data_IF_430602895315
#
_entry.id   IF_430602895315
#
_cell.length_a   1.000
_cell.length_b   1.000
_cell.length_c   1.000
_cell.angle_alpha   90.00
_cell.angle_beta   90.00
_cell.angle_gamma   90.00
#
_symmetry.space_group_name_H-M   'P 1'
#
loop_
_entity.id
_entity.type
_entity.pdbx_description
1 polymer ?
#
# COMPACT_ATOMS: atom_id res chain seq x y z
N UNK A 1 -12.22 -3.52 6.11
CA UNK A 1 -11.78 -5.02 6.94
C UNK A 1 -12.93 -5.10 7.51
N UNK A 2 -13.85 -6.75 7.50
CA UNK A 2 -15.17 -6.96 8.61
C UNK A 2 -14.04 -7.09 9.56
N UNK A 3 -14.69 -7.09 10.98
CA UNK A 3 -13.66 -6.82 12.15
C UNK A 3 -13.88 -9.07 12.37
N UNK A 4 -12.93 -9.23 12.68
CA UNK A 4 -13.24 -10.75 13.60
C UNK A 4 -14.09 -10.75 14.44
N UNK A 5 -14.94 -11.63 14.56
CA UNK A 5 -16.08 -12.46 15.09
C UNK A 5 -17.55 -12.10 14.69
N UNK A 6 -17.57 -11.25 13.63
CA UNK A 6 -19.13 -11.14 12.81
C UNK A 6 -19.05 -12.72 11.89
N UNK A 7 -19.29 -13.62 12.25
CA UNK A 7 -19.73 -14.47 11.25
C UNK A 7 -21.17 -14.30 10.51
N UNK A 8 -21.50 -14.64 9.10
CA UNK A 8 -22.36 -15.01 8.47
C UNK A 8 -22.84 -16.32 8.12
N UNK A 9 -23.93 -17.07 8.53
CA UNK A 9 -23.49 -18.48 8.10
C UNK A 9 -24.85 -19.06 6.97
N UNK A 10 -25.39 -17.88 6.79
CA UNK A 10 -25.78 -18.10 5.44
C UNK A 10 -25.58 -17.25 3.88
N UNK A 11 -24.22 -16.92 4.27
CA UNK A 11 -23.48 -15.96 3.63
C UNK A 11 -23.16 -17.38 2.62
N UNK A 12 -23.56 -17.14 1.32
CA UNK A 12 -23.11 -18.49 0.52
C UNK A 12 -22.09 -17.51 -0.83
N UNK A 13 -22.57 -16.71 -1.26
CA UNK A 13 -21.95 -15.80 -2.54
C UNK A 13 -21.42 -14.57 -1.69
N UNK A 14 -19.59 -13.91 -2.02
CA UNK A 14 -19.47 -12.85 -1.66
C UNK A 14 -19.09 -12.70 -3.22
N UNK A 15 -19.25 -11.17 -3.78
CA UNK A 15 -18.50 -10.21 -4.77
C UNK A 15 -17.71 -9.60 -4.34
N UNK A 16 -16.70 -9.21 -5.17
CA UNK A 16 -15.68 -8.17 -5.07
C UNK A 16 -15.67 -7.35 -6.19
N UNK A 17 -16.54 -6.04 -6.36
CA UNK A 17 -17.16 -5.67 -7.46
C UNK A 17 -15.97 -5.18 -8.26
N UNK A 18 -14.45 -4.51 -7.24
CA UNK A 18 -13.94 -3.73 -7.90
C UNK A 18 -12.27 -4.36 -6.81
N UNK A 19 -11.72 -5.32 -7.90
CA UNK A 19 -10.13 -5.63 -7.71
C UNK A 19 -9.08 -4.71 -8.07
N UNK A 20 -9.62 -3.83 -9.15
CA UNK A 20 -8.74 -3.07 -9.78
C UNK A 20 -8.27 -1.90 -9.46
N UNK A 21 -8.61 -1.51 -8.14
CA UNK A 21 -8.61 -0.47 -7.31
C UNK A 21 -7.04 -1.02 -6.67
N UNK A 22 -7.34 -2.42 -6.36
CA UNK A 22 -6.36 -3.18 -6.13
C UNK A 22 -5.20 -3.10 -6.65
N UNK A 23 -5.24 -3.20 -7.68
CA UNK A 23 -3.86 -4.28 -8.34
C UNK A 23 -3.64 -2.51 -8.95
N UNK A 24 -3.94 -1.75 -9.14
CA UNK A 24 -3.28 -0.48 -9.39
C UNK A 24 -2.96 0.67 -8.61
N UNK A 25 -3.47 -0.15 -7.05
CA UNK A 25 -3.11 1.07 -6.40
C UNK A 25 -1.77 2.36 -6.22
N UNK A 26 -1.80 3.44 -6.16
CA UNK A 26 -0.71 4.23 -5.90
C UNK A 26 -0.26 3.84 -4.55
N UNK A 27 -0.87 3.23 -3.91
CA UNK A 27 -0.13 2.46 -2.83
C UNK A 27 0.62 1.16 -3.06
N UNK A 28 1.93 1.02 -3.34
CA UNK A 28 2.68 -0.63 -3.32
C UNK A 28 2.05 -1.67 -2.62
N UNK A 29 1.12 -1.04 -1.65
CA UNK A 29 0.46 -2.46 0.01
C UNK A 29 -0.65 -2.70 -1.29
N UNK A 30 -1.06 -2.39 -2.28
CA UNK A 30 -2.59 -1.91 -2.90
C UNK A 30 -2.87 -4.00 -3.04
N UNK A 31 -1.98 -3.96 -3.90
CA UNK A 31 -2.36 -5.89 -4.31
C UNK A 31 -2.35 -6.22 -2.80
N UNK A 32 -1.33 -6.32 -1.71
CA UNK A 32 -1.48 -7.41 -0.41
C UNK A 32 -2.53 -7.17 0.39
N UNK A 33 -2.88 -5.90 0.14
CA UNK A 33 -4.30 -5.40 1.03
C UNK A 33 -5.80 -6.60 -0.10
N UNK A 34 -5.71 -6.30 -1.04
CA UNK A 34 -6.83 -7.01 -1.96
C UNK A 34 -6.59 -8.39 -1.78
N UNK A 35 -5.37 -8.63 -1.76
CA UNK A 35 -5.15 -10.82 -1.28
C UNK A 35 -5.37 -10.88 -0.41
N UNK A 36 -5.77 -9.93 0.97
CA UNK A 36 -5.94 -10.01 2.43
C UNK A 36 -7.06 -10.42 2.41
N UNK A 37 -7.68 -9.09 1.64
CA UNK A 37 -9.57 -9.05 1.81
C UNK A 37 -9.85 -10.48 1.05
N UNK A 38 -9.35 -10.96 -0.33
CA UNK A 38 -10.00 -11.89 -0.79
C UNK A 38 -9.96 -13.28 0.15
N UNK A 39 -8.88 -13.33 0.48
CA UNK A 39 -8.74 -14.55 1.32
C UNK A 39 -9.42 -14.58 2.34
N UNK A 40 -9.62 -13.67 3.03
CA UNK A 40 -10.70 -13.28 3.93
C UNK A 40 -12.09 -13.48 4.06
N UNK A 41 -12.60 -12.88 2.39
CA UNK A 41 -13.67 -13.45 2.39
C UNK A 41 -14.38 -14.59 2.01
N UNK A 42 -13.30 -15.21 0.98
CA UNK A 42 -13.35 -16.89 0.64
C UNK A 42 -13.53 -17.86 1.92
N UNK A 43 -12.75 -17.42 2.58
CA UNK A 43 -12.39 -18.43 4.01
C UNK A 43 -13.98 -17.72 4.91
N UNK A 44 -15.12 -17.40 4.56
CA UNK A 44 -16.40 -16.94 5.10
C UNK A 44 -17.03 -17.68 4.75
N UNK A 45 -17.33 -17.03 3.11
CA UNK A 45 -18.17 -17.80 2.12
C UNK A 45 -18.74 -19.84 2.07
N UNK A 46 -18.25 -20.06 2.92
CA UNK A 46 -18.56 -21.33 2.78
C UNK A 46 -17.63 -22.38 4.37
N UNK A 47 -18.20 -21.62 5.34
CA UNK A 47 -18.00 -22.38 6.41
C UNK A 47 -18.96 -23.51 7.13
N UNK A 48 -19.97 -23.23 6.43
CA UNK A 48 -21.32 -24.43 6.80
C UNK A 48 -21.46 -25.31 6.02
N UNK A 49 -22.17 -26.18 5.75
CA UNK A 49 -22.53 -27.66 4.94
C UNK A 49 -22.71 -27.14 3.56
N UNK A 50 -23.03 -25.87 3.23
CA UNK A 50 -23.05 -25.12 1.88
C UNK A 50 -21.45 -24.66 1.49
N UNK A 51 -21.21 -25.02 -0.46
CA UNK A 51 -20.53 -24.63 -0.75
C UNK A 51 -20.59 -23.15 -0.65
N UNK A 52 -19.10 -22.06 -0.77
CA UNK A 52 -19.01 -20.89 -1.22
C UNK A 52 -18.71 -20.53 -2.33
N UNK A 53 -19.03 -19.23 -3.10
CA UNK A 53 -18.92 -18.97 -4.15
C UNK A 53 -18.27 -17.41 -4.00
N UNK A 54 -17.07 -17.34 -4.76
CA UNK A 54 -16.41 -15.72 -4.52
C UNK A 54 -16.25 -15.09 -5.88
N UNK A 55 -16.87 -14.20 -5.99
CA UNK A 55 -16.99 -13.49 -7.54
C UNK A 55 -16.05 -11.95 -7.48
N UNK A 56 -15.15 -12.20 -8.27
CA UNK A 56 -13.89 -10.84 -8.56
C UNK A 56 -14.25 -10.59 -9.97
N UNK A 57 -14.58 -9.29 -9.90
CA UNK A 57 -14.43 -8.29 -11.13
C UNK A 57 -13.57 -7.51 -11.12
N UNK A 58 -13.01 -7.38 -12.42
CA UNK A 58 -11.19 -7.04 -12.35
C UNK A 58 -12.10 -6.93 -14.38
N UNK A 59 -10.85 -5.82 -14.82
CA UNK A 59 -10.98 -5.67 -15.98
C UNK A 59 -9.88 -6.57 -16.76
N UNK A 60 -9.22 -6.98 -15.82
CA UNK A 60 -7.89 -7.47 -15.95
C UNK A 60 -7.76 -9.19 -15.52
N UNK A 61 -9.09 -9.72 -16.01
CA UNK A 61 -8.88 -11.43 -15.66
C UNK A 61 -7.15 -12.13 -16.07
N UNK A 62 -6.61 -11.47 -16.46
CA UNK A 62 -5.00 -12.53 -16.84
C UNK A 62 -3.94 -11.85 -16.47
N UNK A 63 -3.96 -11.09 -15.14
CA UNK A 63 -3.83 -9.94 -14.33
C UNK A 63 -2.59 -11.69 -13.51
N UNK A 64 -1.36 -11.10 -13.78
CA UNK A 64 -0.45 -12.54 -13.16
C UNK A 64 -0.09 -12.37 -11.85
N UNK A 65 -0.14 -11.45 -11.24
CA UNK A 65 -0.23 -11.35 -10.01
C UNK A 65 -2.21 -12.42 -9.36
N UNK A 66 -2.73 -11.99 -9.80
CA UNK A 66 -4.32 -12.36 -9.55
C UNK A 66 -4.65 -13.66 -9.86
N UNK A 67 -4.34 -14.18 -10.85
CA UNK A 67 -4.12 -15.62 -11.18
C UNK A 67 -2.91 -16.15 -10.33
N UNK A 68 -1.45 -15.95 -9.75
CA UNK A 68 -0.77 -16.46 -8.77
C UNK A 68 -1.56 -16.50 -7.59
N UNK A 69 -2.47 -15.68 -7.15
CA UNK A 69 -3.18 -15.66 -5.92
C UNK A 69 -4.52 -16.83 -5.91
N UNK A 70 -4.99 -17.03 -7.05
CA UNK A 70 -6.39 -18.00 -7.14
C UNK A 70 -5.59 -19.46 -7.63
N UNK A 71 -4.82 -19.59 -8.38
CA UNK A 71 -3.82 -21.02 -8.26
C UNK A 71 -2.74 -21.44 -7.61
N UNK A 72 -2.29 -20.34 -7.20
CA UNK A 72 -1.18 -20.81 -6.01
C UNK A 72 -1.30 -20.35 -4.49
N UNK A 73 -2.55 -19.50 -4.33
CA UNK A 73 -2.62 -18.83 -2.71
C UNK A 73 -2.19 -17.88 -2.38
N UNK A 74 -2.28 -17.19 -1.11
CA UNK A 74 -1.42 -16.19 -0.73
C UNK A 74 -0.21 -15.98 -0.02
N UNK A 75 0.29 -17.37 0.00
CA UNK A 75 1.50 -17.41 0.06
C UNK A 75 2.42 -17.72 -0.76
N UNK A 76 1.98 -17.97 -1.77
CA UNK A 76 2.73 -18.00 -3.37
C UNK A 76 2.78 -16.21 -3.75
N UNK A 77 1.60 -15.63 -3.58
CA UNK A 77 1.78 -14.18 -3.69
C UNK A 77 2.65 -13.35 -3.12
N UNK A 78 2.85 -13.75 -1.81
CA UNK A 78 3.34 -13.04 -1.01
C UNK A 78 4.85 -13.04 -1.06
N UNK A 79 5.47 -14.39 -1.68
CA UNK A 79 6.68 -14.51 -2.28
C UNK A 79 7.10 -13.32 -3.03
N UNK A 80 6.43 -13.21 -4.41
CA UNK A 80 6.10 -12.73 -5.72
C UNK A 80 6.35 -11.31 -5.11
N UNK A 81 5.53 -10.71 -4.13
CA UNK A 81 5.20 -9.28 -3.12
C UNK A 81 6.40 -8.76 -2.80
N UNK A 82 6.99 -9.94 -2.22
CA UNK A 82 8.82 -9.85 -1.59
C UNK A 82 9.69 -9.31 -1.99
N UNK A 83 9.79 -10.39 -2.89
CA UNK A 83 10.64 -10.48 -4.42
C UNK A 83 11.08 -8.96 -5.19
N UNK A 84 9.48 -8.36 -5.66
CA UNK A 84 9.46 -6.96 -5.92
C UNK A 84 9.70 -6.33 -4.80
N UNK A 85 9.74 -5.68 -3.97
CA UNK A 85 9.48 -5.15 -2.69
C UNK A 85 11.44 -5.06 -2.20
N UNK A 86 11.82 -5.82 -2.21
CA UNK A 86 13.52 -6.27 -2.99
C UNK A 86 13.85 -5.26 -3.40
N UNK A 87 13.53 -5.63 -4.22
CA UNK A 87 13.95 -5.16 -5.85
C UNK A 87 14.00 -3.51 -5.88
N UNK A 88 12.93 -2.71 -5.16
CA UNK A 88 12.41 -1.41 -4.88
C UNK A 88 12.84 -0.88 -4.37
N UNK A 89 13.41 -1.66 -2.77
CA UNK A 89 13.98 -1.17 -2.24
C UNK A 89 12.80 -0.25 -1.06
N UNK A 90 11.46 -1.06 -0.66
CA UNK A 90 10.24 -1.04 -0.31
C UNK A 90 10.45 -1.64 1.35
N UNK A 91 9.57 -1.12 1.69
CA UNK A 91 9.02 -1.86 3.26
C UNK A 91 9.09 -3.50 3.03
N UNK A 92 9.09 -4.13 3.49
CA UNK A 92 10.34 -4.54 5.22
C UNK A 92 11.33 -4.11 4.62
N UNK A 93 11.94 -3.97 3.17
CA UNK A 93 13.92 -3.86 3.18
C UNK A 93 14.71 -2.90 3.02
N UNK A 94 13.41 -1.89 3.47
CA UNK A 94 13.38 -0.34 3.61
C UNK A 94 13.38 0.35 4.42
N UNK A 95 13.76 1.42 5.30
CA UNK A 95 12.90 2.49 6.34
C UNK A 95 11.66 3.54 5.45
N UNK A 96 10.72 3.87 5.88
CA UNK A 96 9.98 4.35 5.32
C UNK A 96 9.26 5.74 6.44
N UNK A 97 9.70 6.91 6.30
CA UNK A 97 8.99 7.71 6.82
C UNK A 97 8.38 8.94 5.91
N UNK A 98 6.92 9.30 6.39
CA UNK A 98 6.52 10.28 5.27
C UNK A 98 6.17 11.33 6.59
N UNK A 99 6.28 12.82 6.07
CA UNK A 99 5.73 14.17 6.42
C UNK A 99 4.97 14.63 5.56
N UNK A 100 3.51 15.26 6.51
CA UNK A 100 2.76 15.51 5.67
C UNK A 100 1.99 16.70 6.31
N UNK A 101 1.91 17.84 4.97
CA UNK A 101 1.08 19.22 5.60
C UNK A 101 -0.30 19.37 5.39
N UNK A 102 -1.02 19.95 5.92
CA UNK A 102 -2.37 20.46 5.67
C UNK A 102 -2.95 21.64 6.30
N UNK A 103 -2.94 22.49 5.54
CA UNK A 103 -3.73 24.11 5.61
C UNK A 103 -4.32 24.23 4.77
N UNK A 104 -5.67 25.33 5.12
CA UNK A 104 -6.24 26.01 3.96
C UNK A 104 -5.79 26.98 2.99
N UNK A 105 -4.53 27.08 2.72
CA UNK A 105 -3.65 27.68 2.10
C UNK A 105 -2.92 26.27 1.70
N UNK A 106 -3.01 26.18 0.10
CA UNK A 106 -2.54 25.26 -0.61
C UNK A 106 -1.02 25.60 -0.72
N UNK A 107 -0.53 27.06 -1.11
CA UNK A 107 1.24 27.67 -1.14
C UNK A 107 1.82 27.52 0.02
N UNK A 108 0.80 27.58 1.38
CA UNK A 108 1.31 27.41 2.07
C UNK A 108 1.92 25.99 2.74
N UNK A 109 1.39 24.80 2.90
CA UNK A 109 0.97 23.77 2.88
C UNK A 109 2.56 23.04 1.90
N UNK A 110 2.61 23.66 0.77
CA UNK A 110 3.49 23.08 0.00
C UNK A 110 4.72 23.83 0.39
N UNK A 111 4.73 24.81 1.19
CA UNK A 111 6.15 25.86 1.20
C UNK A 111 6.80 25.01 2.92
N UNK A 112 5.84 24.84 3.51
CA UNK A 112 6.20 24.06 4.67
C UNK A 112 7.19 22.65 4.43
N UNK A 113 7.09 21.73 3.59
CA UNK A 113 7.54 20.67 3.20
C UNK A 113 8.82 20.62 2.31
N UNK A 114 8.26 21.83 1.41
CA UNK A 114 10.07 22.38 0.73
C UNK A 114 11.00 22.56 1.33
N UNK A 115 10.91 23.64 2.72
CA UNK A 115 11.39 24.28 3.75
C UNK A 115 11.90 22.82 4.34
N UNK A 116 11.26 21.56 4.72
CA UNK A 116 11.69 20.61 5.27
C UNK A 116 12.50 19.98 4.57
N UNK A 117 12.28 19.53 2.94
CA UNK A 117 13.38 18.86 1.93
C UNK A 117 14.64 19.46 2.97
N UNK A 118 14.43 21.34 2.27
CA UNK A 118 16.01 22.01 2.14
C UNK A 118 16.38 21.47 3.34
N UNK A 119 16.11 21.88 4.50
CA UNK A 119 16.67 21.37 5.83
C UNK A 119 17.18 19.98 5.87
N UNK A 120 16.53 18.98 5.52
CA UNK A 120 16.63 17.46 5.51
C UNK A 120 18.21 17.66 4.82
N UNK A 121 18.13 18.29 3.38
CA UNK A 121 19.17 18.10 2.24
C UNK A 121 20.65 18.32 2.76
N UNK A 122 20.16 19.35 3.24
CA UNK A 122 21.59 20.32 4.04
C UNK A 122 22.15 19.36 5.48
N UNK A 123 21.43 19.34 6.40
CA UNK A 123 21.75 18.22 7.31
C UNK A 123 22.17 17.11 6.60
N UNK A 124 21.90 15.73 5.61
CA UNK A 124 22.18 15.34 5.37
C UNK A 124 23.59 15.46 4.48
N UNK A 125 24.04 16.37 4.13
CA UNK A 125 25.35 16.53 3.61
C UNK A 125 26.53 17.14 4.37
N UNK A 126 25.86 17.70 5.92
CA UNK A 126 26.79 17.95 7.01
C UNK A 126 27.37 16.23 7.80
N UNK A 127 26.65 15.73 7.78
CA UNK A 127 26.59 14.08 7.93
C UNK A 127 27.73 13.59 6.95
N UNK A 128 28.82 13.88 7.33
CA UNK A 128 29.97 13.07 6.34
C UNK A 128 29.92 11.34 6.60
N UNK A 129 30.42 10.51 6.06
CA UNK A 129 30.19 9.17 6.03
C UNK A 129 30.53 8.78 7.47
N UNK A 130 30.19 7.59 8.05
CA UNK A 130 30.40 7.39 9.48
C UNK A 130 31.91 6.82 9.57
N UNK A 131 32.34 6.62 11.00
CA UNK A 131 33.52 7.16 11.73
C UNK A 131 34.70 5.17 10.41
N UNK A 132 33.56 4.61 9.66
CA UNK A 132 33.66 3.04 9.37
C UNK A 132 33.97 2.99 7.91
N UNK A 133 33.74 4.77 7.62
CA UNK A 133 34.10 4.69 6.16
C UNK A 133 32.61 4.33 5.41
N UNK A 134 32.04 4.04 5.85
CA UNK A 134 30.56 3.63 5.39
C UNK A 134 29.95 4.55 5.20
N UNK A 135 29.32 4.98 4.21
CA UNK A 135 28.10 5.93 4.22
C UNK A 135 27.31 5.48 5.24
N UNK A 136 26.52 6.40 5.94
CA UNK A 136 25.40 6.29 6.96
C UNK A 136 24.17 5.61 5.92
N UNK A 137 23.28 4.81 5.60
CA UNK A 137 22.66 4.36 4.65
C UNK A 137 22.02 5.62 3.85
N UNK A 138 21.96 5.22 2.45
CA UNK A 138 21.51 6.53 1.87
C UNK A 138 19.92 6.82 1.86
N UNK A 139 19.94 8.31 2.37
CA UNK A 139 18.55 8.66 2.41
C UNK A 139 18.25 9.50 1.45
N UNK A 140 16.94 8.59 1.08
CA UNK A 140 16.16 9.36 -0.51
C UNK A 140 15.61 9.82 -0.25
N UNK A 141 14.97 11.19 -0.62
CA UNK A 141 14.00 12.55 -0.27
C UNK A 141 13.00 12.43 -1.53
N UNK A 142 12.34 11.99 -1.53
CA UNK A 142 11.07 12.08 -2.47
C UNK A 142 9.71 13.73 -2.23
N UNK A 143 9.48 14.05 -3.35
CA UNK A 143 8.32 15.14 -3.09
C UNK A 143 9.29 16.04 -3.01
N UNK A 144 8.23 17.59 -2.44
CA UNK A 144 6.87 17.54 -1.86
C UNK A 144 5.98 17.17 -3.03
N UNK A 145 5.03 16.16 -2.44
CA UNK A 145 4.28 15.52 -4.05
C UNK A 145 2.47 15.83 -3.58
N UNK A 146 1.49 16.20 -4.20
CA UNK A 146 -0.55 16.32 -3.31
C UNK A 146 -0.46 15.05 -2.69
N UNK A 147 -0.90 14.91 -1.36
CA UNK A 147 -1.69 13.80 -1.42
C UNK A 147 -2.68 13.16 -2.41
N UNK A 148 -2.63 11.91 -2.22
CA UNK A 148 -3.15 10.95 -3.31
C UNK A 148 -5.42 11.92 -3.17
N UNK A 149 -5.39 12.13 -2.04
CA UNK A 149 -6.45 13.30 -1.79
C UNK A 149 -6.54 14.82 -1.61
N UNK A 150 -5.78 15.32 -2.50
CA UNK A 150 -5.65 16.68 -2.52
C UNK A 150 -6.26 17.87 -1.46
N UNK A 151 -7.56 17.74 -1.10
CA UNK A 151 -8.00 18.70 -0.55
C UNK A 151 -9.35 17.59 0.57
N UNK A 152 -8.95 18.10 1.34
CA UNK A 152 -10.32 17.06 2.32
C UNK A 152 -10.51 18.03 3.66
N UNK A 153 -12.38 18.45 3.66
CA UNK A 153 -12.59 19.59 5.05
C UNK A 153 -12.42 20.91 4.76
N UNK A 154 -12.00 21.05 3.38
CA UNK A 154 -11.57 22.64 2.89
C UNK A 154 -10.03 22.75 2.84
N UNK A 155 -9.32 21.91 3.36
CA UNK A 155 -7.73 22.09 3.74
C UNK A 155 -7.24 21.17 2.49
N UNK A 156 -6.44 21.92 1.99
CA UNK A 156 -5.07 21.34 1.37
C UNK A 156 -4.39 20.71 1.61
N UNK A 157 -3.72 18.79 1.42
CA UNK A 157 -2.89 18.22 1.97
C UNK A 157 -1.94 17.93 0.83
N UNK A 158 -0.42 18.10 1.38
CA UNK A 158 0.40 17.59 0.26
C UNK A 158 1.65 16.80 1.52
#
# INVERSE_FOLDING_TARGET
MLAKGHHFPDVTLVVIPDADAGLFSADFRGMEHTAQLIKQVAGRAGRAENPGEVWIQTLYADHPKLNLLIDNGYHALALALLQERLDQQLPPYAHMAMLRSECDDKAQAKRLLEEAREFTRIWLSQRGPDKNGKHSAPISVLGPFPAIMERRNGRFRF
#
